data_IF_558826459551
#
_entry.id   IF_558826459551
#
_cell.length_a   1.000
_cell.length_b   1.000
_cell.length_c   1.000
_cell.angle_alpha   90.00
_cell.angle_beta   90.00
_cell.angle_gamma   90.00
#
_symmetry.space_group_name_H-M   'P 1'
#
loop_
_entity.id
_entity.type
_entity.pdbx_description
1 polymer ?
#
# COMPACT_ATOMS: atom_id res chain seq x y z
N UNK A 1 17.55 -1.50 -5.80
CA UNK A 1 16.13 -0.77 -6.20
C UNK A 1 15.31 0.46 -5.33
N UNK A 2 14.90 -0.28 -4.34
CA UNK A 2 14.44 0.77 -3.48
C UNK A 2 15.52 1.88 -2.93
N UNK A 3 16.26 1.34 -2.22
CA UNK A 3 17.19 2.76 -2.09
C UNK A 3 18.13 3.69 -2.82
N UNK A 4 17.80 2.95 -4.20
CA UNK A 4 18.60 3.54 -5.47
C UNK A 4 17.21 4.67 -5.92
N UNK A 5 16.01 3.65 -5.75
CA UNK A 5 14.68 4.95 -6.59
C UNK A 5 14.60 6.34 -5.78
N UNK A 6 14.95 6.09 -4.21
CA UNK A 6 14.35 7.08 -2.90
C UNK A 6 15.91 8.10 -2.98
N UNK A 7 16.98 7.58 -3.58
CA UNK A 7 18.21 7.95 -3.34
C UNK A 7 18.47 7.77 -1.60
N UNK A 8 18.02 6.84 -1.35
CA UNK A 8 18.24 6.65 0.43
C UNK A 8 17.50 7.77 1.50
N UNK A 9 16.66 8.37 1.08
CA UNK A 9 15.83 9.52 1.70
C UNK A 9 14.40 9.12 1.80
N UNK A 10 14.05 7.98 1.55
CA UNK A 10 12.55 7.56 1.38
C UNK A 10 11.17 8.12 1.09
N UNK A 11 11.51 9.34 0.65
CA UNK A 11 10.57 10.33 0.23
C UNK A 11 9.45 9.48 -0.46
N UNK A 12 8.16 10.57 -0.21
CA UNK A 12 6.91 10.18 -1.29
C UNK A 12 7.65 9.82 -2.69
N UNK A 13 7.69 10.31 -3.27
CA UNK A 13 8.06 10.75 -4.68
C UNK A 13 9.19 9.57 -5.55
N UNK A 14 10.30 9.04 -4.42
CA UNK A 14 11.18 7.94 -4.38
C UNK A 14 10.39 6.91 -4.32
N UNK A 15 9.71 6.82 -3.55
CA UNK A 15 8.66 5.57 -3.28
C UNK A 15 7.89 5.50 -4.04
N UNK A 16 7.28 6.47 -4.69
CA UNK A 16 6.26 6.09 -6.00
C UNK A 16 7.02 5.31 -6.75
N UNK A 17 8.35 6.26 -7.23
CA UNK A 17 8.86 5.75 -8.65
C UNK A 17 9.62 4.47 -7.69
N UNK A 18 9.66 4.16 -6.81
CA UNK A 18 9.98 2.47 -6.52
C UNK A 18 8.78 0.91 -6.45
N UNK A 19 7.65 1.92 -6.21
CA UNK A 19 6.44 1.10 -6.66
C UNK A 19 5.93 1.09 -7.60
N UNK A 20 6.36 1.91 -8.88
CA UNK A 20 6.02 1.42 -10.39
C UNK A 20 6.96 0.64 -10.70
N UNK A 21 8.64 1.11 -10.33
CA UNK A 21 9.70 0.34 -10.95
C UNK A 21 9.01 -1.70 -10.27
N UNK A 22 8.59 -1.70 -9.25
CA UNK A 22 8.33 -2.81 -8.96
C UNK A 22 7.12 -3.61 -9.17
N UNK A 23 6.15 -2.79 -10.20
CA UNK A 23 4.69 -2.79 -10.48
C UNK A 23 5.53 -3.81 -12.06
N UNK A 24 5.81 -2.81 -12.55
CA UNK A 24 6.71 -3.35 -14.08
C UNK A 24 7.14 -4.56 -14.19
N UNK A 25 8.38 -4.30 -12.90
CA UNK A 25 8.99 -5.83 -12.69
C UNK A 25 8.02 -7.09 -12.55
N UNK A 26 7.23 -7.37 -11.15
CA UNK A 26 6.12 -8.37 -11.33
C UNK A 26 5.66 -8.04 -12.47
N UNK A 27 4.71 -7.40 -13.56
CA UNK A 27 4.11 -7.65 -14.62
C UNK A 27 5.29 -8.26 -15.60
N UNK A 28 5.99 -8.01 -15.85
CA UNK A 28 7.27 -8.87 -16.76
C UNK A 28 7.76 -10.31 -16.34
N UNK A 29 7.67 -10.38 -14.82
CA UNK A 29 8.77 -11.88 -14.46
C UNK A 29 7.62 -12.57 -13.64
N UNK A 30 6.76 -12.08 -13.09
CA UNK A 30 5.27 -12.97 -13.09
C UNK A 30 4.36 -13.12 -13.52
N UNK A 31 3.98 -14.70 -14.37
CA UNK A 31 3.08 -15.02 -15.29
C UNK A 31 1.46 -15.08 -14.67
N UNK A 32 1.79 -15.03 -13.16
CA UNK A 32 0.43 -15.05 -12.33
C UNK A 32 0.02 -13.96 -11.53
N UNK A 33 0.77 -12.65 -12.00
CA UNK A 33 1.04 -11.20 -11.46
C UNK A 33 -0.42 -10.50 -11.40
N UNK A 34 -1.17 -10.54 -10.14
CA UNK A 34 -2.22 -9.50 -10.35
C UNK A 34 -2.19 -8.12 -9.22
N UNK A 35 -2.47 -7.08 -9.59
CA UNK A 35 -2.45 -5.87 -8.83
C UNK A 35 -4.16 -5.28 -9.53
N UNK A 36 -4.65 -5.77 -7.96
CA UNK A 36 -6.18 -5.38 -7.90
C UNK A 36 -6.21 -4.34 -7.09
N UNK A 37 -7.33 -3.46 -7.20
CA UNK A 37 -7.41 -2.39 -6.09
C UNK A 37 -6.77 -2.62 -4.92
N UNK A 38 -6.85 -3.38 -4.36
CA UNK A 38 -6.44 -3.70 -2.64
C UNK A 38 -4.97 -3.48 -2.75
N UNK A 39 -3.95 -3.57 -3.84
CA UNK A 39 -2.77 -3.24 -4.39
C UNK A 39 -2.16 -1.87 -4.24
N UNK A 40 -3.31 -0.89 -4.04
CA UNK A 40 -2.94 0.33 -3.20
C UNK A 40 -2.73 0.24 -1.78
N UNK A 41 -2.81 -0.70 -1.12
CA UNK A 41 -2.14 -1.20 0.38
C UNK A 41 -0.44 -0.84 0.35
N UNK A 42 -0.13 -1.56 -0.42
CA UNK A 42 1.32 -1.64 -0.78
C UNK A 42 2.17 -0.20 -0.81
N UNK A 43 1.18 0.48 -1.69
CA UNK A 43 1.72 2.26 -1.00
C UNK A 43 1.29 2.63 0.21
N UNK A 44 0.16 2.55 0.77
CA UNK A 44 0.20 2.50 2.66
C UNK A 44 1.12 2.00 3.37
N UNK A 45 1.99 0.53 2.76
CA UNK A 45 2.66 0.13 3.58
C UNK A 45 4.60 1.04 3.41
N UNK A 46 4.56 1.20 2.25
CA UNK A 46 5.75 2.03 1.54
C UNK A 46 5.51 3.33 2.52
N UNK A 47 4.43 4.00 2.54
CA UNK A 47 4.34 5.24 3.54
C UNK A 47 5.15 4.92 5.09
N UNK A 48 4.92 3.91 5.60
CA UNK A 48 5.46 3.79 6.85
C UNK A 48 6.55 3.83 7.14
N UNK A 49 7.74 3.93 5.71
CA UNK A 49 9.07 4.45 6.09
C UNK A 49 9.24 5.20 6.65
N UNK A 50 8.58 6.54 5.57
CA UNK A 50 9.25 7.76 6.50
C UNK A 50 8.07 8.48 7.59
N UNK A 51 6.98 7.57 7.24
CA UNK A 51 5.93 8.15 8.54
C UNK A 51 5.86 7.43 10.16
N UNK A 52 7.02 6.11 10.10
CA UNK A 52 6.55 5.52 11.53
C UNK A 52 8.10 5.03 11.21
N UNK A 53 8.86 5.16 10.79
CA UNK A 53 10.15 4.21 11.09
C UNK A 53 11.51 5.28 10.99
N UNK A 54 10.72 6.49 10.77
CA UNK A 54 11.96 7.57 11.08
C UNK A 54 11.74 8.16 12.34
N UNK A 55 12.72 8.15 12.83
CA UNK A 55 13.27 8.48 14.20
C UNK A 55 13.65 9.99 14.50
N UNK A 56 12.77 10.40 15.51
CA UNK A 56 13.13 11.28 16.18
C UNK A 56 14.58 11.96 16.48
N UNK A 57 15.34 10.74 17.06
CA UNK A 57 16.47 10.57 17.46
C UNK A 57 17.61 11.74 16.39
N UNK A 58 16.82 11.26 15.22
CA UNK A 58 17.86 12.19 13.94
C UNK A 58 16.78 12.81 12.86
N UNK A 59 16.07 13.60 13.84
CA UNK A 59 15.34 14.51 13.28
C UNK A 59 13.66 14.15 12.17
N UNK A 60 13.68 12.64 12.65
CA UNK A 60 12.27 12.26 11.65
C UNK A 60 12.73 12.20 10.19
N UNK A 61 14.18 12.17 10.13
CA UNK A 61 14.86 12.05 8.52
C UNK A 61 14.83 10.70 8.49
N UNK A 62 14.17 9.64 7.35
CA UNK A 62 14.41 8.75 7.30
C UNK A 62 15.47 8.63 6.96
N UNK A 63 16.14 7.21 6.84
CA UNK A 63 17.57 6.97 6.20
C UNK A 63 17.69 5.49 6.26
N UNK A 64 18.65 5.24 5.52
CA UNK A 64 18.95 4.14 5.09
C UNK A 64 19.42 2.99 6.00
N UNK A 65 20.43 3.63 7.07
CA UNK A 65 20.60 2.71 8.18
C UNK A 65 19.26 2.79 9.51
N UNK A 66 18.66 3.37 9.58
CA UNK A 66 17.27 3.13 10.72
C UNK A 66 16.22 2.18 9.82
N UNK A 67 15.82 2.55 8.21
CA UNK A 67 14.98 1.61 7.79
C UNK A 67 15.23 0.21 8.04
N UNK A 68 16.96 0.01 7.49
CA UNK A 68 17.08 -1.32 6.74
C UNK A 68 17.21 -2.31 8.46
N UNK A 69 17.15 -1.91 9.17
CA UNK A 69 17.29 -2.79 10.62
C UNK A 69 15.94 -3.41 10.81
N UNK A 70 14.95 -2.44 10.63
CA UNK A 70 13.38 -2.95 11.24
C UNK A 70 12.86 -4.27 9.72
N UNK A 71 13.87 -4.10 8.72
CA UNK A 71 13.76 -5.49 7.65
C UNK A 71 14.91 -6.04 8.14
N UNK A 72 15.70 -6.17 8.98
CA UNK A 72 16.74 -7.24 9.17
C UNK A 72 17.92 -7.09 7.90
N UNK A 73 17.58 -6.14 7.39
CA UNK A 73 18.81 -6.14 5.58
C UNK A 73 20.11 -5.06 6.56
N UNK A 74 21.14 -5.76 5.97
CA UNK A 74 22.58 -4.91 6.20
C UNK A 74 23.09 -5.09 4.89
N UNK A 75 23.66 -4.09 5.02
CA UNK A 75 24.88 -4.11 3.65
C UNK A 75 26.25 -4.61 3.86
N UNK A 76 26.72 -5.19 3.02
CA UNK A 76 28.29 -5.68 2.98
C UNK A 76 28.57 -4.54 2.76
N UNK A 77 30.30 -4.29 2.71
CA UNK A 77 31.34 -2.75 2.57
C UNK A 77 31.41 -3.00 0.93
N UNK A 78 30.67 -4.08 -0.14
CA UNK A 78 30.65 -4.01 -1.31
C UNK A 78 29.96 -3.41 -2.07
N UNK A 79 28.72 -3.04 -1.38
CA UNK A 79 27.15 -2.66 -1.29
C UNK A 79 26.11 -3.58 -1.92
N UNK A 80 26.91 -4.67 -1.25
CA UNK A 80 25.73 -5.98 -1.60
C UNK A 80 24.67 -5.78 -0.61
N UNK A 81 23.64 -6.27 -0.53
CA UNK A 81 22.79 -6.64 0.70
C UNK A 81 22.58 -8.19 1.17
N UNK A 82 21.79 -8.20 2.41
CA UNK A 82 22.18 -9.63 2.98
C UNK A 82 20.61 -9.54 3.86
N UNK A 83 20.37 -10.79 4.39
CA UNK A 83 18.83 -10.87 5.17
C UNK A 83 19.60 -11.31 6.53
N UNK A 84 19.93 -10.52 7.60
CA UNK A 84 20.27 -11.61 8.42
C UNK A 84 19.62 -11.64 9.56
N UNK A 85 18.07 -11.65 8.84
CA UNK A 85 17.25 -12.17 10.02
C UNK A 85 17.06 -11.91 11.19
N UNK A 86 17.49 -10.55 11.94
CA UNK A 86 17.13 -9.80 12.95
C UNK A 86 16.37 -8.40 12.46
N UNK A 87 15.41 -8.88 12.59
CA UNK A 87 14.54 -7.60 12.24
C UNK A 87 14.05 -6.88 13.96
N UNK A 88 14.63 -5.62 14.12
CA UNK A 88 14.99 -4.91 15.48
C UNK A 88 14.83 -3.34 14.91
N UNK A 89 14.19 -2.75 16.13
CA UNK A 89 14.11 -1.43 16.85
C UNK A 89 15.55 -0.77 16.52
N UNK A 90 15.91 0.22 15.87
CA UNK A 90 17.21 0.99 16.32
C UNK A 90 17.49 1.08 17.82
N UNK A 91 18.68 1.56 18.09
CA UNK A 91 19.22 1.55 19.14
C UNK A 91 18.97 3.38 19.06
N UNK A 92 18.30 3.93 20.46
CA UNK A 92 18.16 5.03 20.52
C UNK A 92 16.88 5.59 19.47
N UNK A 93 15.75 4.56 19.05
CA UNK A 93 14.89 4.87 18.52
C UNK A 93 13.59 5.72 19.21
N UNK A 94 13.33 6.90 18.47
CA UNK A 94 12.14 7.81 19.25
C UNK A 94 11.11 7.62 18.03
N UNK A 95 9.79 7.47 18.80
CA UNK A 95 9.05 7.13 17.87
C UNK A 95 8.43 8.38 17.07
N UNK A 96 7.49 9.05 16.14
CA UNK A 96 6.69 9.75 16.19
C UNK A 96 5.54 10.54 17.43
N UNK A 97 5.83 12.09 17.30
CA UNK A 97 5.35 12.69 18.83
C UNK A 97 3.09 13.05 18.03
N UNK A 98 2.92 12.93 17.02
CA UNK A 98 1.39 13.06 16.56
C UNK A 98 1.53 11.36 16.10
N UNK A 99 -0.10 11.42 16.00
CA UNK A 99 -0.79 9.79 15.93
C UNK A 99 -0.41 9.54 14.67
N UNK A 100 -0.17 8.48 13.93
CA UNK A 100 -0.75 7.97 12.73
C UNK A 100 -1.87 7.62 12.37
N UNK A 101 -2.69 8.22 11.83
CA UNK A 101 -4.02 7.79 11.24
C UNK A 101 -3.98 7.39 9.95
N UNK A 102 -5.42 6.67 9.70
CA UNK A 102 -6.48 6.26 8.31
C UNK A 102 -6.17 7.61 7.64
N UNK A 103 -6.65 8.66 7.67
CA UNK A 103 -6.37 9.65 6.76
C UNK A 103 -5.20 10.25 6.16
N UNK A 104 -4.33 10.44 6.88
CA UNK A 104 -2.94 10.22 6.92
C UNK A 104 -2.24 9.05 6.23
N UNK A 105 -2.59 7.95 6.35
CA UNK A 105 -2.24 6.94 5.05
C UNK A 105 -3.08 6.93 3.74
N UNK A 106 -4.39 7.28 4.03
CA UNK A 106 -5.03 7.08 2.37
C UNK A 106 -4.44 8.31 2.18
N UNK A 107 -3.97 9.40 2.01
CA UNK A 107 -3.33 10.89 1.90
C UNK A 107 -1.87 10.35 1.46
N UNK A 108 -1.47 9.45 1.86
CA UNK A 108 0.29 9.17 1.40
C UNK A 108 -0.18 8.03 0.21
N UNK A 109 -0.95 7.26 0.43
CA UNK A 109 -1.24 6.28 -1.16
C UNK A 109 -1.91 7.07 -2.24
N UNK A 110 -2.37 7.94 -1.94
CA UNK A 110 -3.23 8.76 -3.31
C UNK A 110 -1.82 9.62 -3.35
N UNK A 111 -1.44 10.04 -3.22
CA UNK A 111 0.06 11.04 -3.03
C UNK A 111 1.00 10.36 -4.18
N UNK A 112 1.05 9.16 -3.39
CA UNK A 112 2.36 8.18 -4.44
C UNK A 112 1.76 7.61 -5.52
N UNK A 113 0.30 7.02 -5.56
CA UNK A 113 -0.18 6.37 -6.68
C UNK A 113 -0.18 7.27 -7.70
N UNK A 114 -0.95 8.05 -7.84
CA UNK A 114 -0.95 9.42 -8.68
C UNK A 114 0.43 10.16 -9.30
N UNK A 115 1.40 10.27 -8.62
CA UNK A 115 2.89 10.10 -9.47
C UNK A 115 3.00 9.46 -10.16
N UNK A 116 3.15 8.11 -10.04
CA UNK A 116 3.29 7.09 -11.20
C UNK A 116 2.12 5.70 -10.95
N UNK A 117 0.88 6.12 -11.73
CA UNK A 117 0.08 5.60 -11.69
C UNK A 117 0.34 4.20 -12.86
N UNK A 118 -0.28 2.94 -12.02
CA UNK A 118 -0.03 1.91 -12.89
C UNK A 118 -1.53 1.27 -12.71
N UNK A 119 -1.43 0.41 -14.23
CA UNK A 119 -2.50 -0.48 -14.29
C UNK A 119 -3.36 -1.21 -12.94
N UNK A 120 -4.31 -1.24 -12.95
CA UNK A 120 -5.21 -2.19 -12.13
C UNK A 120 -5.52 -3.44 -13.47
N UNK A 121 -5.10 -4.94 -12.59
CA UNK A 121 -5.53 -6.06 -13.40
C UNK A 121 -4.67 -7.12 -13.44
N UNK A 122 -4.41 -8.34 -14.37
CA UNK A 122 -3.58 -9.38 -14.21
C UNK A 122 -3.28 -9.48 -15.48
N UNK A 123 -1.95 -10.36 -15.26
CA UNK A 123 -1.38 -11.19 -16.09
C UNK A 123 -2.11 -12.45 -16.72
N UNK A 124 -2.97 -12.38 -17.99
CA UNK A 124 -3.79 -13.65 -17.91
C UNK A 124 -3.02 -14.46 -18.90
N UNK A 125 -2.25 -14.02 -20.25
CA UNK A 125 -0.95 -14.82 -20.86
C UNK A 125 0.18 -13.93 -20.78
N UNK A 126 1.37 -14.63 -21.63
CA UNK A 126 2.17 -14.18 -21.83
C UNK A 126 2.38 -12.76 -22.96
N UNK A 127 2.85 -11.76 -21.94
CA UNK A 127 2.76 -10.70 -22.54
C UNK A 127 1.55 -9.52 -22.79
N UNK A 128 0.27 -10.53 -21.85
CA UNK A 128 -1.12 -9.83 -21.85
C UNK A 128 -1.37 -9.87 -20.52
N UNK A 129 -1.24 -7.98 -20.67
CA UNK A 129 -2.30 -7.55 -18.92
C UNK A 129 -3.46 -6.66 -19.38
N UNK A 130 -4.89 -7.99 -18.83
CA UNK A 130 -6.09 -7.94 -18.93
C UNK A 130 -6.36 -6.86 -17.57
N UNK A 131 -6.81 -5.40 -17.81
CA UNK A 131 -6.77 -4.22 -16.87
C UNK A 131 -8.79 -3.98 -16.51
N UNK A 132 -8.84 -3.81 -15.77
CA UNK A 132 -9.92 -4.04 -14.42
C UNK A 132 -10.87 -2.08 -14.85
N UNK A 133 -11.56 -2.04 -14.81
CA UNK A 133 -12.43 -0.34 -15.13
C UNK A 133 -13.90 -1.39 -14.47
N UNK A 134 -13.68 -0.34 -13.13
CA UNK A 134 -14.90 -0.19 -12.10
C UNK A 134 -14.96 0.88 -11.15
N UNK A 135 -15.76 1.86 -11.37
CA UNK A 135 -15.68 2.59 -10.29
C UNK A 135 -15.35 3.84 -10.79
N UNK A 136 -14.34 4.22 -9.58
CA UNK A 136 -13.54 5.50 -10.37
C UNK A 136 -12.30 5.01 -11.16
N UNK A 137 -12.03 3.31 -11.27
CA UNK A 137 -11.14 3.22 -11.77
C UNK A 137 -11.36 2.82 -13.37
N UNK A 138 -10.71 4.02 -14.41
CA UNK A 138 -11.13 4.09 -15.88
C UNK A 138 -9.64 4.02 -16.45
N UNK A 139 -9.85 3.30 -17.42
CA UNK A 139 -8.30 2.76 -18.58
C UNK A 139 -7.84 2.26 -17.70
N UNK A 140 -8.16 1.28 -16.67
CA UNK A 140 -7.16 0.92 -15.38
C UNK A 140 -6.47 1.58 -14.36
N UNK A 141 -6.95 2.54 -14.26
CA UNK A 141 -6.54 3.33 -13.33
C UNK A 141 -7.10 4.47 -12.62
N UNK A 142 -6.42 4.91 -11.49
CA UNK A 142 -7.24 6.12 -10.75
C UNK A 142 -6.88 7.31 -11.73
N UNK A 143 -7.64 7.96 -12.35
CA UNK A 143 -7.25 9.57 -13.02
C UNK A 143 -6.72 10.59 -11.09
N UNK A 144 -6.13 12.23 -11.74
CA UNK A 144 -5.95 13.06 -11.17
C UNK A 144 -7.72 13.81 -11.30
N UNK A 145 -7.89 14.26 -10.24
CA UNK A 145 -8.84 14.82 -9.92
C UNK A 145 -10.60 14.11 -8.88
N UNK A 146 -10.02 12.90 -9.02
CA UNK A 146 -10.40 11.90 -7.67
C UNK A 146 -10.18 13.39 -6.34
N UNK A 147 -11.48 13.52 -5.52
CA UNK A 147 -11.44 14.02 -4.36
C UNK A 147 -10.62 13.36 -3.05
N UNK A 148 -10.01 13.44 -1.89
CA UNK A 148 -10.16 12.63 -0.81
C UNK A 148 -11.20 11.63 -0.78
N UNK A 149 -12.17 12.53 -0.55
CA UNK A 149 -13.39 11.87 -0.24
C UNK A 149 -13.87 10.80 -1.30
N UNK A 150 -14.09 10.87 -2.73
CA UNK A 150 -14.31 9.74 -3.70
C UNK A 150 -13.45 9.04 -3.13
N UNK A 151 -12.26 9.08 -3.08
CA UNK A 151 -10.95 8.40 -3.11
C UNK A 151 -11.03 7.59 -1.51
N UNK A 152 -11.56 7.76 -0.67
CA UNK A 152 -11.59 7.36 0.76
C UNK A 152 -12.94 6.23 0.46
N UNK A 153 -13.76 6.57 -0.39
CA UNK A 153 -14.85 5.74 -0.70
C UNK A 153 -14.98 4.87 -1.64
N UNK A 154 -13.49 4.73 -2.43
CA UNK A 154 -13.50 4.05 -3.41
C UNK A 154 -12.53 2.52 -2.28
N UNK A 155 -11.39 3.06 -2.01
CA UNK A 155 -10.34 2.31 -0.67
C UNK A 155 -11.24 1.32 0.17
N UNK A 156 -12.39 2.54 0.77
CA UNK A 156 -13.91 1.61 1.76
C UNK A 156 -14.58 0.72 0.55
N UNK A 157 -15.10 0.85 -0.09
CA UNK A 157 -15.12 -0.18 -1.30
C UNK A 157 -14.49 -1.47 -1.64
N UNK A 158 -13.19 -1.02 -1.54
CA UNK A 158 -12.41 -1.97 -2.16
C UNK A 158 -11.84 -2.94 -0.67
N UNK A 159 -11.58 -2.65 0.27
CA UNK A 159 -11.44 -2.85 1.82
C UNK A 159 -12.71 -4.15 2.17
N UNK A 160 -14.01 -3.44 1.68
CA UNK A 160 -15.22 -3.93 2.01
C UNK A 160 -15.92 -4.87 0.82
N UNK A 161 -15.20 -5.19 -0.10
CA UNK A 161 -15.36 -5.95 -0.95
C UNK A 161 -15.15 -7.52 -1.04
N UNK A 162 -16.19 -8.24 -1.55
CA UNK A 162 -15.89 -10.04 -0.87
C UNK A 162 -15.27 -10.50 -1.98
N UNK A 163 -13.59 -10.40 -1.18
CA UNK A 163 -12.63 -10.81 -1.60
C UNK A 163 -12.32 -12.48 -2.24
N UNK A 164 -12.91 -12.45 -3.42
CA UNK A 164 -13.44 -14.67 -3.70
C UNK A 164 -12.39 -15.44 -3.22
N UNK A 165 -10.83 -14.82 -3.14
CA UNK A 165 -9.86 -15.44 -2.22
C UNK A 165 -9.73 -15.94 -0.80
N UNK A 166 -10.54 -15.07 0.09
CA UNK A 166 -10.41 -15.05 1.34
C UNK A 166 -12.05 -15.65 2.11
N UNK A 167 -12.87 -16.51 0.96
CA UNK A 167 -13.68 -17.27 0.92
C UNK A 167 -14.15 -18.98 0.90
N UNK A 168 -12.94 -19.08 0.33
CA UNK A 168 -12.58 -20.18 -0.40
C UNK A 168 -12.36 -21.78 1.16
N UNK A 169 -12.24 -20.99 2.03
CA UNK A 169 -11.91 -22.17 3.43
C UNK A 169 -12.61 -21.82 4.65
N UNK A 170 -13.65 -20.81 4.15
CA UNK A 170 -14.41 -20.98 5.74
C UNK A 170 -15.93 -20.04 5.27
N UNK A 171 -16.94 -21.14 4.71
CA UNK A 171 -18.17 -20.56 4.38
C UNK A 171 -19.04 -19.94 5.94
N UNK A 172 -18.42 -20.18 7.01
CA UNK A 172 -19.17 -19.60 7.98
C UNK A 172 -18.13 -18.88 8.87
N UNK A 173 -17.42 -18.29 8.89
CA UNK A 173 -16.59 -16.98 9.30
C UNK A 173 -16.70 -15.93 9.04
N UNK A 174 -17.36 -15.85 7.56
CA UNK A 174 -17.36 -14.74 6.41
C UNK A 174 -18.72 -13.44 6.73
N UNK A 175 -19.36 -13.99 7.53
CA UNK A 175 -20.46 -12.65 7.87
C UNK A 175 -20.14 -11.83 9.15
N UNK A 176 -19.77 -12.57 10.24
CA UNK A 176 -19.55 -12.21 11.68
C UNK A 176 -18.31 -11.53 11.56
N UNK A 177 -16.91 -11.75 10.70
CA UNK A 177 -15.91 -11.08 10.88
C UNK A 177 -15.89 -9.66 9.65
N UNK A 178 -16.63 -9.68 8.74
CA UNK A 178 -17.15 -9.03 8.11
C UNK A 178 -17.99 -7.86 8.96
N UNK A 179 -19.06 -8.51 9.68
CA UNK A 179 -19.67 -6.88 10.54
C UNK A 179 -18.72 -6.56 11.36
N UNK A 180 -17.78 -7.55 11.87
CA UNK A 180 -16.99 -6.71 12.77
C UNK A 180 -16.01 -5.69 12.49
N UNK A 181 -15.77 -6.24 11.16
CA UNK A 181 -14.54 -5.22 10.36
C UNK A 181 -15.83 -4.08 10.50
N UNK A 182 -16.67 -3.70 9.21
CA UNK A 182 -17.88 -3.32 8.94
C UNK A 182 -18.31 -1.83 10.24
N UNK A 183 -18.54 -2.70 11.00
CA UNK A 183 -18.88 -2.11 12.96
C UNK A 183 -17.82 -1.51 13.27
N UNK A 184 -16.06 -2.01 12.84
CA UNK A 184 -14.99 -1.30 13.61
C UNK A 184 -14.73 0.17 12.58
N UNK A 185 -14.89 0.13 11.32
CA UNK A 185 -14.38 0.74 10.00
C UNK A 185 -16.05 1.97 9.96
N UNK A 186 -16.95 0.83 9.87
CA UNK A 186 -17.99 1.91 8.89
C UNK A 186 -18.36 3.17 9.48
N UNK A 187 -18.04 3.56 10.59
CA UNK A 187 -18.30 4.79 11.01
C UNK A 187 -17.47 5.96 10.60
N UNK A 188 -16.17 5.60 10.88
CA UNK A 188 -15.13 6.41 10.05
C UNK A 188 -15.85 6.49 8.64
N UNK A 189 -16.04 5.71 7.86
CA UNK A 189 -16.73 5.91 6.47
C UNK A 189 -18.07 6.05 5.91
N UNK A 190 -18.83 6.04 7.18
CA UNK A 190 -20.55 7.09 7.13
C UNK A 190 -20.39 8.61 7.05
N UNK A 191 -19.60 8.46 8.20
CA UNK A 191 -19.14 9.91 7.78
C UNK A 191 -18.85 10.98 6.74
N UNK A 192 -18.18 10.42 5.65
CA UNK A 192 -17.96 10.31 4.59
C UNK A 192 -19.07 10.06 3.42
N UNK A 193 -20.08 9.70 3.61
CA UNK A 193 -21.35 9.12 2.63
C UNK A 193 -21.01 8.53 1.52
N UNK A 194 -19.93 6.95 2.17
CA UNK A 194 -19.83 6.64 1.35
C UNK A 194 -20.63 5.55 0.77
N UNK A 195 -21.12 5.15 -0.28
CA UNK A 195 -22.13 4.50 -0.72
C UNK A 195 -21.82 2.77 -0.20
N UNK A 196 -23.05 2.41 0.29
CA UNK A 196 -22.54 1.06 0.94
C UNK A 196 -22.04 -0.13 0.12
N UNK A 197 -21.35 -0.88 0.70
CA UNK A 197 -21.06 -2.25 0.07
C UNK A 197 -21.95 -2.76 -0.51
N UNK A 198 -22.02 -3.80 -1.98
CA UNK A 198 -23.32 -4.67 -1.92
C UNK A 198 -23.36 -5.54 -1.21
N UNK A 199 -24.04 -5.65 -0.70
CA UNK A 199 -25.08 -6.52 0.03
C UNK A 199 -25.37 -7.69 -1.31
N UNK A 200 -24.62 -8.65 -0.79
CA UNK A 200 -24.49 -9.95 -1.75
C UNK A 200 -25.82 -10.26 -1.86
N UNK A 201 -26.42 -10.39 -2.86
CA UNK A 201 -27.80 -11.23 -3.28
C UNK A 201 -27.49 -12.92 -3.25
#
# INVERSE_FOLDING_TARGET
MMVEATEGQFNISGLSRYRHQRWHQSQQENPNFFFGPAGLLLYGDAAFLPELYASGSKDYKPDVETISTFFGAHQNPDGTWFYARNETIPENFINRVEPYGLKDELNAILSMYLENPVLFGGNTAKGKFDTINFGAIKDGKIEAGVSIDEALCLIFQLLTAPMPGLLNGVAGLATGALELVLSSVGDIFKDLGCPAPLNGA
#
